data_IF_865786074429
#
_entry.id   IF_865786074429
#
_cell.length_a   1.000
_cell.length_b   1.000
_cell.length_c   1.000
_cell.angle_alpha   90.00
_cell.angle_beta   90.00
_cell.angle_gamma   90.00
#
_symmetry.space_group_name_H-M   'P 1'
#
loop_
_entity.id
_entity.type
_entity.pdbx_description
1 polymer ?
#
# COMPACT_ATOMS: atom_id res chain seq x y z
N UNK A 1 49.71 60.15 14.29
CA UNK A 1 49.45 58.39 13.83
C UNK A 1 48.00 57.54 14.24
N UNK A 2 47.28 57.38 13.71
CA UNK A 2 46.35 56.43 13.57
C UNK A 2 46.46 55.68 13.23
N UNK A 3 46.77 54.45 12.90
CA UNK A 3 46.89 53.45 12.42
C UNK A 3 46.15 51.60 12.82
N UNK A 4 46.38 51.78 13.98
CA UNK A 4 45.48 50.69 15.12
C UNK A 4 44.16 50.90 14.69
N UNK A 5 43.28 51.72 14.62
CA UNK A 5 42.20 52.11 14.71
C UNK A 5 41.49 51.17 13.11
N UNK A 6 42.10 51.40 11.95
CA UNK A 6 41.19 50.37 10.86
C UNK A 6 41.58 48.96 10.75
N UNK A 7 42.68 48.65 11.25
CA UNK A 7 43.26 47.16 11.11
C UNK A 7 41.57 46.34 12.10
N UNK A 8 41.64 46.56 13.20
CA UNK A 8 40.49 46.01 14.15
C UNK A 8 38.96 46.50 13.48
N UNK A 9 39.23 47.16 12.98
CA UNK A 9 37.49 47.31 12.42
C UNK A 9 37.60 46.36 10.60
N UNK A 10 38.43 46.00 10.49
CA UNK A 10 38.51 45.04 9.08
C UNK A 10 38.51 43.92 9.27
N UNK A 11 39.30 44.15 10.99
CA UNK A 11 39.22 42.02 11.68
C UNK A 11 37.79 41.66 11.79
N UNK A 12 37.31 42.97 12.60
CA UNK A 12 35.78 42.76 13.32
C UNK A 12 34.65 42.17 11.63
N UNK A 13 34.99 43.24 10.92
CA UNK A 13 34.34 42.80 9.36
C UNK A 13 34.36 41.44 8.64
N UNK A 14 35.37 41.21 8.72
CA UNK A 14 35.79 39.91 8.52
C UNK A 14 34.99 38.90 9.27
N UNK A 15 35.11 38.92 10.62
CA UNK A 15 34.80 38.07 11.39
C UNK A 15 33.03 37.47 11.50
N UNK A 16 32.38 39.28 11.15
CA UNK A 16 30.83 39.11 10.45
C UNK A 16 30.71 39.12 9.70
N UNK A 17 31.55 38.87 8.42
CA UNK A 17 30.84 38.07 6.91
C UNK A 17 31.36 36.79 7.44
N UNK A 18 32.23 36.08 7.84
CA UNK A 18 32.06 34.79 8.40
C UNK A 18 31.42 33.96 9.09
N UNK A 19 30.87 34.71 10.00
CA UNK A 19 29.48 34.54 10.81
C UNK A 19 28.28 34.30 9.91
N UNK A 20 28.33 35.24 8.64
CA UNK A 20 26.93 35.29 8.06
C UNK A 20 26.74 34.18 7.17
N UNK A 21 28.28 33.95 6.41
CA UNK A 21 28.27 33.07 5.44
C UNK A 21 28.05 31.38 6.66
N UNK A 22 28.53 31.36 7.54
CA UNK A 22 28.03 30.34 8.20
C UNK A 22 26.76 30.01 8.35
N UNK A 23 26.07 31.03 8.79
CA UNK A 23 24.90 31.11 9.16
C UNK A 23 24.12 30.62 7.66
N UNK A 24 24.38 31.06 6.12
CA UNK A 24 23.84 31.04 4.89
C UNK A 24 24.07 29.14 4.80
N UNK A 25 25.22 29.20 5.54
CA UNK A 25 25.22 27.54 4.91
C UNK A 25 25.01 26.50 5.63
N UNK A 26 24.24 26.64 6.84
CA UNK A 26 23.58 26.24 8.27
C UNK A 26 21.92 26.23 7.44
N UNK A 27 21.42 26.99 7.44
CA UNK A 27 20.25 27.32 6.65
C UNK A 27 20.21 26.27 5.14
N UNK A 28 20.96 26.40 4.32
CA UNK A 28 21.03 25.85 3.19
C UNK A 28 20.86 24.64 3.50
N UNK A 29 21.85 23.71 4.23
CA UNK A 29 21.51 22.25 4.85
C UNK A 29 20.65 22.03 5.54
N UNK A 30 19.86 23.15 6.09
CA UNK A 30 18.65 22.34 7.10
C UNK A 30 18.06 22.51 5.87
N UNK A 31 17.54 23.30 4.80
CA UNK A 31 16.70 22.82 4.02
C UNK A 31 16.51 21.98 3.00
N UNK A 32 17.55 21.47 2.62
CA UNK A 32 17.82 20.22 1.70
C UNK A 32 17.82 19.22 2.76
N UNK A 33 17.79 18.70 4.09
CA UNK A 33 17.81 17.29 5.24
C UNK A 33 15.70 18.08 5.16
N UNK A 34 15.14 19.28 5.05
CA UNK A 34 14.27 19.05 5.66
C UNK A 34 13.28 18.60 4.26
N UNK A 35 13.66 18.73 2.93
CA UNK A 35 13.16 18.54 2.12
C UNK A 35 13.27 16.99 1.55
N UNK A 36 14.52 16.25 1.66
CA UNK A 36 14.80 14.87 2.30
C UNK A 36 13.90 14.15 2.31
N UNK A 37 13.65 14.57 4.08
CA UNK A 37 13.04 14.04 4.95
C UNK A 37 11.50 13.86 4.47
N UNK A 38 11.01 15.01 3.96
CA UNK A 38 9.16 15.14 3.13
C UNK A 38 9.14 13.77 1.99
N UNK A 39 10.26 13.89 1.14
CA UNK A 39 10.46 13.26 -0.21
C UNK A 39 10.20 11.92 0.40
N UNK A 40 10.92 11.21 1.14
CA UNK A 40 11.39 9.93 1.67
C UNK A 40 9.64 9.65 2.43
N UNK A 41 8.91 10.03 3.11
CA UNK A 41 7.98 9.66 3.86
C UNK A 41 6.80 9.41 2.48
N UNK A 42 6.98 10.21 1.48
CA UNK A 42 5.88 11.02 0.65
C UNK A 42 5.94 9.26 -0.53
N UNK A 43 7.27 8.76 -0.96
CA UNK A 43 7.83 7.70 -1.50
C UNK A 43 7.51 6.53 -0.35
N UNK A 44 7.35 6.53 0.98
CA UNK A 44 6.75 4.86 1.69
C UNK A 44 5.88 5.16 1.65
N UNK A 45 5.04 6.25 1.78
CA UNK A 45 3.27 6.35 1.96
C UNK A 45 2.75 5.54 0.36
N UNK A 46 3.38 6.02 -0.60
CA UNK A 46 3.16 5.50 -2.29
C UNK A 46 3.43 4.21 -2.14
N UNK A 47 4.81 3.59 -2.13
CA UNK A 47 4.60 2.34 -2.01
C UNK A 47 3.67 1.53 -1.30
N UNK A 48 3.48 1.98 0.08
CA UNK A 48 2.07 1.14 0.92
C UNK A 48 0.84 1.21 -0.18
N UNK A 49 0.40 2.04 -0.46
CA UNK A 49 -0.36 2.46 -1.03
C UNK A 49 -0.36 1.67 -2.00
N UNK A 50 0.52 1.44 -2.92
CA UNK A 50 0.86 0.22 -4.34
C UNK A 50 0.14 -1.30 -3.45
N UNK A 51 1.42 -1.70 -2.41
CA UNK A 51 1.18 -2.30 -2.20
C UNK A 51 0.01 -3.01 -1.88
N UNK A 52 -1.01 -1.95 -1.10
CA UNK A 52 -2.54 -2.59 -1.18
C UNK A 52 -2.96 -2.25 -1.89
N UNK A 53 -3.13 -1.95 -2.88
CA UNK A 53 -4.02 -1.95 -4.08
C UNK A 53 -3.81 -3.24 -4.77
N UNK A 54 -2.87 -3.91 -4.78
CA UNK A 54 -1.89 -4.85 -5.62
C UNK A 54 -2.50 -6.20 -4.73
N UNK A 55 -2.57 -6.20 -3.19
CA UNK A 55 -3.30 -7.16 -2.37
C UNK A 55 -5.00 -7.23 -3.01
N UNK A 56 -5.13 -5.56 -2.77
CA UNK A 56 -7.02 -5.60 -2.96
C UNK A 56 -7.30 -6.30 -4.68
N UNK A 57 -6.45 -6.40 -5.22
CA UNK A 57 -6.36 -7.04 -6.46
C UNK A 57 -6.45 -8.63 -6.94
N UNK A 58 -5.74 -8.88 -6.19
CA UNK A 58 -5.27 -10.26 -6.30
C UNK A 58 -6.19 -10.89 -5.38
N UNK A 59 -6.98 -10.37 -3.74
CA UNK A 59 -7.98 -11.05 -3.37
C UNK A 59 -9.49 -11.04 -4.38
N UNK A 60 -9.19 -9.74 -5.60
CA UNK A 60 -10.96 -9.44 -6.15
C UNK A 60 -10.55 -10.54 -7.46
N UNK A 61 -9.01 -11.22 -7.85
CA UNK A 61 -9.15 -11.64 -8.84
C UNK A 61 -9.34 -12.95 -8.58
N UNK A 62 -9.03 -13.66 -7.18
CA UNK A 62 -9.44 -14.59 -6.60
C UNK A 62 -10.66 -15.02 -6.37
N UNK A 63 -11.73 -14.11 -6.10
CA UNK A 63 -12.98 -14.00 -5.83
C UNK A 63 -13.60 -13.97 -7.18
N UNK A 64 -13.05 -13.31 -8.43
CA UNK A 64 -13.61 -13.50 -9.50
C UNK A 64 -13.62 -14.58 -9.98
N UNK A 65 -12.37 -15.44 -10.06
CA UNK A 65 -12.64 -16.29 -10.56
C UNK A 65 -12.93 -17.54 -9.73
N UNK A 66 -13.32 -17.65 -8.66
CA UNK A 66 -14.22 -18.23 -7.38
C UNK A 66 -15.36 -18.32 -8.28
N UNK A 67 -15.99 -17.04 -8.29
CA UNK A 67 -17.57 -16.75 -8.90
C UNK A 67 -17.58 -17.28 -10.39
N UNK A 68 -16.53 -17.35 -11.30
CA UNK A 68 -16.87 -17.99 -12.51
C UNK A 68 -16.81 -19.26 -12.55
N UNK A 69 -16.01 -20.04 -11.68
CA UNK A 69 -16.32 -21.29 -11.38
C UNK A 69 -17.41 -22.14 -10.92
N UNK A 70 -18.67 -21.33 -9.75
CA UNK A 70 -19.53 -21.84 -9.68
C UNK A 70 -20.60 -21.09 -10.55
N UNK A 71 -20.71 -20.22 -11.28
CA UNK A 71 -21.27 -19.56 -12.73
C UNK A 71 -20.96 -21.09 -13.82
N UNK A 72 -19.95 -21.36 -14.45
CA UNK A 72 -19.75 -22.62 -14.63
C UNK A 72 -20.68 -24.38 -14.36
N UNK A 73 -20.38 -24.10 -12.67
CA UNK A 73 -20.86 -25.35 -12.49
C UNK A 73 -22.63 -25.13 -12.38
N UNK A 74 -23.07 -24.33 -11.83
CA UNK A 74 -24.46 -23.75 -11.88
C UNK A 74 -25.50 -24.06 -13.38
N UNK A 75 -24.48 -23.53 -14.28
CA UNK A 75 -24.87 -23.93 -15.80
C UNK A 75 -24.79 -25.15 -16.32
N UNK A 76 -23.84 -26.60 -15.71
CA UNK A 76 -23.95 -27.58 -16.20
C UNK A 76 -24.80 -28.53 -16.24
N UNK A 77 -24.72 -29.30 -16.71
CA UNK A 77 -25.75 -30.40 -16.47
C UNK A 77 -25.81 -31.23 -15.34
N UNK A 78 -24.38 -31.56 -14.68
CA UNK A 78 -24.26 -32.15 -13.29
C UNK A 78 -24.61 -31.45 -12.24
N UNK A 79 -25.27 -29.96 -11.96
CA UNK A 79 -25.58 -29.29 -11.39
C UNK A 79 -27.19 -29.24 -11.09
N UNK A 80 -28.04 -28.81 -12.41
CA UNK A 80 -29.38 -29.49 -12.79
C UNK A 80 -29.27 -31.06 -12.18
N UNK A 81 -28.99 -31.98 -12.80
CA UNK A 81 -28.64 -33.50 -12.48
C UNK A 81 -29.24 -33.71 -10.75
N UNK A 82 -28.12 -32.91 -10.35
CA UNK A 82 -27.95 -32.97 -8.93
C UNK A 82 -28.94 -32.33 -8.12
N UNK A 83 -29.87 -31.10 -8.39
CA UNK A 83 -31.01 -29.83 -7.75
C UNK A 83 -31.72 -31.26 -7.93
N UNK A 84 -32.31 -31.24 -9.60
CA UNK A 84 -33.33 -32.22 -10.28
C UNK A 84 -33.22 -33.39 -8.75
N UNK A 85 -32.16 -34.72 -8.71
CA UNK A 85 -32.25 -35.61 -7.86
C UNK A 85 -32.57 -35.14 -6.18
N UNK A 86 -32.15 -33.98 -5.90
CA UNK A 86 -32.86 -33.43 -4.35
C UNK A 86 -34.24 -33.14 -4.51
N UNK A 87 -34.84 -32.43 -4.92
CA UNK A 87 -36.26 -32.07 -5.16
C UNK A 87 -37.18 -33.36 -5.41
N UNK A 88 -36.99 -34.32 -6.70
CA UNK A 88 -37.40 -35.70 -6.47
C UNK A 88 -37.22 -36.56 -5.82
N UNK A 89 -36.13 -36.30 -5.11
CA UNK A 89 -36.05 -37.78 -4.27
C UNK A 89 -35.36 -38.96 -4.71
N UNK A 90 -34.22 -38.47 -5.35
CA UNK A 90 -33.61 -39.64 -6.95
C UNK A 90 -32.74 -39.99 -6.33
N UNK A 91 -31.92 -41.05 -6.04
CA UNK A 91 -30.97 -41.18 -5.96
C UNK A 91 -29.91 -42.02 -7.27
N UNK A 92 -29.08 -41.87 -7.33
CA UNK A 92 -27.50 -42.48 -8.26
C UNK A 92 -28.03 -44.56 -7.77
N UNK A 93 -27.77 -45.22 -8.82
CA UNK A 93 -27.46 -46.39 -9.15
C UNK A 93 -26.67 -46.84 -7.53
N UNK A 94 -25.52 -45.82 -7.16
CA UNK A 94 -24.59 -46.32 -6.20
C UNK A 94 -24.60 -45.77 -5.46
N UNK A 95 -25.72 -45.04 -4.53
CA UNK A 95 -25.80 -44.04 -3.26
C UNK A 95 -27.17 -44.59 -2.68
N UNK A 96 -27.42 -44.69 -0.94
CA UNK A 96 -27.76 -44.64 -0.22
C UNK A 96 -28.80 -43.67 0.12
N UNK A 97 -30.06 -43.79 0.26
CA UNK A 97 -31.12 -42.48 0.79
C UNK A 97 -31.34 -42.71 2.19
N UNK A 98 -31.36 -42.15 2.90
CA UNK A 98 -31.67 -42.33 4.32
C UNK A 98 -32.32 -41.00 4.61
N UNK A 99 -34.09 -41.62 5.25
CA UNK A 99 -35.18 -40.58 5.98
C UNK A 99 -35.20 -40.71 6.81
N UNK A 100 -35.40 -39.86 7.51
CA UNK A 100 -35.24 -39.66 9.42
C UNK A 100 -36.99 -39.34 9.27
N UNK A 101 -36.97 -40.45 10.30
CA UNK A 101 -39.06 -40.44 10.23
C UNK A 101 -39.03 -40.32 11.54
N UNK A 102 -39.49 -39.41 11.84
CA UNK A 102 -39.81 -38.16 13.29
C UNK A 102 -41.26 -39.54 13.59
N UNK A 103 -41.47 -39.87 14.77
CA UNK A 103 -42.59 -40.48 15.75
C UNK A 103 -43.67 -39.62 16.47
#
# INVERSE_FOLDING_TARGET
MPKKSQVDTKKTVKRVITLVVLGIIVLFIFNIFSNLYQGHKKVEKLERKMNKLDGQIAELNKETKKLEEKVQYINSNQSIEEIARKELGLVKEDELLYVIVEE
#
